data_IF_654037765319
#
_entry.id   IF_654037765319
#
_cell.length_a   1.000
_cell.length_b   1.000
_cell.length_c   1.000
_cell.angle_alpha   90.00
_cell.angle_beta   90.00
_cell.angle_gamma   90.00
#
_symmetry.space_group_name_H-M   'P 1'
#
loop_
_entity.id
_entity.type
_entity.pdbx_description
1 polymer ?
#
# COMPACT_ATOMS: atom_id res chain seq x y z
N UNK A 1 -12.25 -13.31 6.19
CA UNK A 1 -12.92 -12.28 6.30
C UNK A 1 -14.46 -12.24 5.49
N UNK A 2 -15.61 -11.83 5.90
CA UNK A 2 -16.77 -12.36 5.87
C UNK A 2 -17.75 -10.61 5.70
N UNK A 3 -18.31 -10.89 4.23
CA UNK A 3 -19.37 -10.37 3.93
C UNK A 3 -20.95 -10.89 4.01
N UNK A 4 -21.68 -10.06 4.91
CA UNK A 4 -23.35 -10.66 4.59
C UNK A 4 -24.08 -9.38 4.16
N UNK A 5 -24.55 -10.17 3.01
CA UNK A 5 -25.59 -9.40 2.47
C UNK A 5 -27.27 -9.43 2.66
N UNK A 6 -27.98 -8.64 2.63
CA UNK A 6 -29.52 -8.71 3.46
C UNK A 6 -30.07 -8.29 1.59
N UNK A 7 -30.96 -9.10 1.68
CA UNK A 7 -31.97 -8.65 0.52
C UNK A 7 -32.82 -7.71 1.33
N UNK A 8 -32.96 -6.27 0.41
CA UNK A 8 -33.69 -5.35 0.78
C UNK A 8 -35.46 -5.69 0.10
N UNK A 9 -35.90 -5.01 0.51
CA UNK A 9 -37.48 -4.53 -0.30
C UNK A 9 -38.06 -5.35 -1.74
N UNK A 10 -36.87 -5.19 -2.33
CA UNK A 10 -37.03 -5.76 -3.55
C UNK A 10 -36.67 -7.36 -3.97
N UNK A 11 -35.78 -7.71 -2.85
CA UNK A 11 -35.19 -9.33 -3.06
C UNK A 11 -34.00 -9.58 -3.69
N UNK A 12 -34.04 -10.47 -4.12
CA UNK A 12 -33.07 -11.15 -5.65
C UNK A 12 -33.54 -11.78 -6.28
N UNK A 13 -33.84 -11.27 -7.54
CA UNK A 13 -34.84 -12.63 -8.49
C UNK A 13 -33.95 -13.86 -9.25
N UNK A 14 -34.48 -14.20 -9.67
CA UNK A 14 -33.67 -15.12 -10.54
C UNK A 14 -33.00 -14.54 -11.51
N UNK A 15 -31.63 -15.13 -11.27
CA UNK A 15 -30.41 -13.89 -12.06
C UNK A 15 -29.85 -12.93 -12.07
N UNK A 16 -30.76 -12.38 -11.24
CA UNK A 16 -30.21 -11.42 -10.05
C UNK A 16 -29.30 -11.54 -9.39
N UNK A 17 -28.61 -10.55 -8.66
CA UNK A 17 -27.04 -10.64 -7.89
C UNK A 17 -26.64 -9.69 -7.45
N UNK A 18 -25.28 -9.72 -6.68
CA UNK A 18 -24.35 -8.93 -5.87
C UNK A 18 -22.89 -8.94 -6.95
N UNK A 19 -23.10 -8.27 -6.81
CA UNK A 19 -21.60 -7.28 -7.72
C UNK A 19 -20.31 -6.85 -6.38
N UNK A 20 -19.18 -7.22 -6.57
CA UNK A 20 -18.18 -7.00 -5.79
C UNK A 20 -17.00 -5.91 -6.55
N UNK A 21 -16.60 -4.96 -6.56
CA UNK A 21 -16.01 -4.39 -8.13
C UNK A 21 -14.90 -3.58 -6.70
N UNK A 22 -13.69 -4.11 -7.34
CA UNK A 22 -12.19 -3.76 -7.12
C UNK A 22 -11.51 -2.57 -7.60
N UNK A 23 -10.51 -2.11 -7.03
CA UNK A 23 -9.57 -1.25 -7.73
C UNK A 23 -8.75 -1.93 -8.89
N UNK A 24 -8.17 -1.53 -9.85
CA UNK A 24 -7.32 -2.00 -10.58
C UNK A 24 -5.98 -2.00 -10.31
N UNK A 25 -5.95 -1.22 -8.87
CA UNK A 25 -3.94 -1.18 -8.61
C UNK A 25 -4.43 -2.18 -7.48
N UNK A 26 -4.04 -3.14 -7.65
CA UNK A 26 -3.76 -4.35 -6.49
C UNK A 26 -3.37 -5.50 -7.03
N UNK A 27 -3.00 -6.38 -6.15
CA UNK A 27 -2.03 -7.45 -6.69
C UNK A 27 -2.61 -8.51 -5.81
N UNK A 28 -3.59 -8.50 -5.16
CA UNK A 28 -4.24 -9.77 -4.13
C UNK A 28 -4.66 -10.68 -5.17
N UNK A 29 -4.79 -12.05 -4.43
CA UNK A 29 -4.64 -13.45 -5.14
C UNK A 29 -6.43 -13.58 -5.59
N UNK A 30 -5.95 -13.58 -7.12
CA UNK A 30 -7.51 -13.91 -7.53
C UNK A 30 -8.29 -15.35 -6.88
N UNK A 31 -9.61 -14.56 -6.66
CA UNK A 31 -10.41 -15.73 -6.00
C UNK A 31 -10.98 -16.95 -6.55
N UNK A 32 -10.99 -18.00 -6.08
CA UNK A 32 -11.43 -19.10 -6.66
C UNK A 32 -12.61 -19.91 -5.91
N UNK A 33 -13.18 -20.31 -5.97
CA UNK A 33 -14.19 -21.24 -5.73
C UNK A 33 -14.46 -22.84 -6.14
N UNK A 34 -13.70 -23.62 -6.46
CA UNK A 34 -13.58 -24.86 -6.52
C UNK A 34 -12.51 -26.07 -5.76
N UNK A 35 -11.68 -25.11 -5.17
CA UNK A 35 -10.62 -26.09 -4.04
C UNK A 35 -10.83 -25.40 -3.02
N UNK A 36 -11.83 -25.85 -1.57
CA UNK A 36 -11.33 -25.64 -0.42
C UNK A 36 -10.22 -25.70 0.33
N UNK A 37 -9.37 -26.51 0.20
CA UNK A 37 -8.25 -26.82 0.33
C UNK A 37 -6.72 -25.56 -0.14
N UNK A 38 -7.25 -25.18 -1.35
CA UNK A 38 -6.58 -23.94 -2.05
C UNK A 38 -6.67 -22.45 -1.68
N UNK A 39 -5.30 -22.04 -1.60
CA UNK A 39 -5.73 -20.31 -1.78
C UNK A 39 -6.65 -19.58 -2.25
N UNK A 40 -7.07 -18.04 -1.66
CA UNK A 40 -8.42 -17.63 -2.09
C UNK A 40 -9.44 -17.86 -2.61
N UNK A 41 -9.11 -19.21 -1.67
CA UNK A 41 -11.20 -19.62 -1.33
C UNK A 41 -11.73 -19.67 -1.21
N UNK A 42 -13.27 -19.09 -1.94
CA UNK A 42 -14.22 -18.27 -1.49
C UNK A 42 -15.48 -18.78 -1.41
N UNK A 43 -16.09 -18.91 0.10
CA UNK A 43 -17.12 -19.87 0.21
C UNK A 43 -18.36 -18.90 0.77
N UNK A 44 -19.38 -19.32 -0.52
CA UNK A 44 -20.52 -18.66 -0.53
C UNK A 44 -21.81 -19.45 -0.08
N UNK A 45 -22.62 -18.59 1.17
CA UNK A 45 -23.57 -19.21 2.09
C UNK A 45 -24.83 -18.35 1.95
N UNK A 46 -25.75 -19.42 2.00
CA UNK A 46 -27.84 -18.79 1.59
C UNK A 46 -28.33 -20.09 1.90
N UNK A 47 -30.03 -19.71 2.28
CA UNK A 47 -31.02 -20.68 2.45
C UNK A 47 -30.69 -21.43 1.54
N UNK A 48 -31.20 -22.73 2.63
CA UNK A 48 -31.49 -24.52 2.00
C UNK A 48 -32.10 -24.24 0.91
N UNK A 49 -31.80 -24.79 -0.56
CA UNK A 49 -32.31 -25.31 -1.57
C UNK A 49 -31.96 -23.78 -3.10
N UNK A 50 -31.39 -23.10 -2.26
CA UNK A 50 -31.01 -21.30 -3.21
C UNK A 50 -29.55 -21.63 -3.58
N UNK A 51 -29.35 -21.77 -5.31
CA UNK A 51 -27.80 -22.30 -5.98
C UNK A 51 -27.89 -20.41 -5.95
N UNK A 52 -26.28 -20.60 -5.68
CA UNK A 52 -25.65 -19.36 -6.33
C UNK A 52 -24.54 -19.19 -7.29
N UNK A 53 -24.32 -18.82 -8.54
CA UNK A 53 -23.20 -18.91 -9.10
C UNK A 53 -22.34 -17.90 -8.85
N UNK A 54 -20.90 -18.34 -8.78
CA UNK A 54 -19.52 -17.29 -8.80
C UNK A 54 -18.90 -17.07 -10.08
N UNK A 55 -18.44 -15.75 -9.72
CA UNK A 55 -17.21 -15.32 -11.26
C UNK A 55 -16.62 -14.37 -11.21
N UNK A 56 -15.65 -14.88 -10.81
CA UNK A 56 -14.18 -13.66 -10.71
C UNK A 56 -13.71 -13.37 -11.85
N UNK A 57 -13.67 -12.11 -12.21
CA UNK A 57 -13.14 -11.54 -13.56
C UNK A 57 -12.05 -10.23 -12.91
N UNK A 58 -10.78 -10.23 -13.64
CA UNK A 58 -10.10 -9.49 -13.75
C UNK A 58 -10.38 -8.16 -14.53
N UNK A 59 -11.46 -8.13 -15.50
CA UNK A 59 -11.54 -7.17 -16.19
C UNK A 59 -13.42 -7.18 -16.56
N UNK A 60 -13.81 -7.40 -15.45
CA UNK A 60 -15.51 -7.60 -15.58
C UNK A 60 -15.74 -6.32 -15.01
N UNK A 61 -15.35 -4.99 -15.12
CA UNK A 61 -16.34 -3.96 -14.38
C UNK A 61 -15.36 -2.80 -15.44
N UNK A 62 -16.29 -1.46 -15.09
CA UNK A 62 -15.25 -0.39 -15.48
C UNK A 62 -14.34 -0.02 -14.96
N UNK A 63 -13.36 1.01 -15.23
CA UNK A 63 -12.26 1.57 -14.57
C UNK A 63 -13.08 2.77 -13.68
N UNK A 64 -12.27 2.35 -12.43
CA UNK A 64 -10.86 2.27 -11.81
C UNK A 64 -11.66 0.54 -10.91
N UNK A 65 -12.10 0.26 -11.17
CA UNK A 65 -12.92 -1.12 -10.44
C UNK A 65 -13.17 -2.18 -11.10
N UNK A 66 -12.41 -2.51 -12.08
CA UNK A 66 -12.58 -3.24 -13.23
C UNK A 66 -12.48 -4.93 -12.61
N UNK A 67 -12.01 -4.98 -11.37
CA UNK A 67 -11.98 -6.82 -10.65
C UNK A 67 -13.29 -6.86 -10.29
N UNK A 68 -14.02 -7.72 -10.50
CA UNK A 68 -15.66 -8.01 -10.22
C UNK A 68 -15.41 -9.27 -9.61
N UNK A 69 -16.21 -9.48 -8.55
CA UNK A 69 -16.90 -10.97 -7.78
C UNK A 69 -18.11 -10.44 -8.15
N UNK A 70 -18.69 -11.53 -9.13
CA UNK A 70 -20.40 -11.79 -9.30
C UNK A 70 -20.86 -12.79 -8.76
N UNK A 71 -21.93 -12.68 -7.72
CA UNK A 71 -22.74 -13.36 -6.78
C UNK A 71 -24.34 -13.42 -7.77
N UNK A 72 -24.87 -14.51 -8.44
CA UNK A 72 -25.84 -14.56 -8.93
C UNK A 72 -26.88 -15.65 -8.42
N UNK A 73 -28.19 -15.52 -8.22
CA UNK A 73 -29.01 -16.39 -7.76
C UNK A 73 -29.44 -17.17 -9.36
N UNK A 74 -28.76 -18.33 -9.48
CA UNK A 74 -29.14 -19.23 -10.72
C UNK A 74 -30.65 -19.62 -9.84
N UNK A 75 -31.73 -20.38 -9.49
CA UNK A 75 -32.43 -20.65 -9.47
C UNK A 75 -33.11 -20.29 -8.34
N UNK A 76 -34.52 -19.67 -8.58
CA UNK A 76 -35.37 -19.27 -7.08
C UNK A 76 -35.21 -17.84 -7.31
N UNK A 77 -35.42 -17.20 -5.74
CA UNK A 77 -34.86 -16.05 -5.43
C UNK A 77 -34.98 -15.55 -4.03
N UNK A 78 -34.13 -14.43 -3.40
CA UNK A 78 -34.22 -13.96 -1.74
C UNK A 78 -35.08 -13.18 -1.96
N UNK A 79 -36.06 -13.45 -0.35
CA UNK A 79 -37.01 -12.25 -0.18
C UNK A 79 -36.20 -11.41 0.59
N UNK A 80 -36.65 -10.60 0.79
CA UNK A 80 -36.52 -9.81 1.65
C UNK A 80 -35.97 -9.98 3.17
N UNK A 81 -35.14 -9.60 4.03
CA UNK A 81 -34.14 -10.06 5.20
C UNK A 81 -34.07 -11.26 4.76
N UNK A 82 -34.24 -12.06 3.60
CA UNK A 82 -33.44 -13.16 3.54
C UNK A 82 -31.04 -12.82 2.92
N UNK A 83 -30.87 -13.78 3.49
CA UNK A 83 -29.16 -13.71 2.64
C UNK A 83 -28.26 -14.33 2.19
N UNK A 84 -27.58 -13.66 1.84
CA UNK A 84 -26.23 -14.37 1.40
C UNK A 84 -24.49 -13.90 2.70
N UNK A 85 -24.44 -14.69 2.58
CA UNK A 85 -22.63 -14.96 3.52
C UNK A 85 -21.66 -15.09 2.82
N UNK A 86 -20.70 -14.63 2.69
CA UNK A 86 -19.08 -14.58 1.65
C UNK A 86 -18.27 -14.35 2.90
N UNK A 87 -17.47 -15.93 2.57
CA UNK A 87 -16.31 -15.73 3.08
C UNK A 87 -14.99 -15.94 2.01
N UNK A 88 -14.51 -14.82 2.38
CA UNK A 88 -13.47 -14.34 1.71
C UNK A 88 -11.83 -15.17 2.21
N UNK A 89 -11.18 -16.37 1.58
CA UNK A 89 -10.25 -16.75 1.94
C UNK A 89 -10.70 -18.06 3.22
N UNK A 90 -11.61 -18.62 2.56
CA UNK A 90 -12.09 -20.01 3.88
C UNK A 90 -11.76 -20.51 4.56
N UNK A 91 -10.65 -20.78 5.71
CA UNK A 91 -9.51 -21.14 5.81
C UNK A 91 -10.29 -22.73 6.51
N UNK A 92 -11.48 -23.06 7.00
CA UNK A 92 -12.04 -24.41 7.31
C UNK A 92 -11.84 -25.63 6.61
N UNK A 93 -11.22 -25.94 5.41
CA UNK A 93 -10.67 -27.34 4.71
C UNK A 93 -9.25 -26.90 4.35
N UNK A 94 -8.08 -26.10 5.50
CA UNK A 94 -7.03 -26.18 5.01
C UNK A 94 -6.28 -24.87 3.56
N UNK A 95 -7.01 -24.12 3.29
CA UNK A 95 -6.50 -22.53 2.89
C UNK A 95 -5.96 -22.14 3.53
N UNK A 96 -4.61 -21.46 3.29
CA UNK A 96 -4.38 -20.21 3.91
C UNK A 96 -5.06 -19.24 3.43
N UNK A 97 -6.00 -18.99 3.19
CA UNK A 97 -6.96 -17.58 3.07
C UNK A 97 -6.72 -16.74 2.04
N UNK A 98 -6.72 -15.69 1.92
CA UNK A 98 -6.86 -15.21 1.29
C UNK A 98 -5.39 -13.70 0.45
N UNK A 99 -4.78 -14.07 0.33
CA UNK A 99 -3.41 -13.38 -0.41
C UNK A 99 -4.24 -11.99 -0.39
N UNK A 100 -4.12 -11.03 0.74
CA UNK A 100 -3.96 -9.18 -0.06
C UNK A 100 -2.95 -8.76 -0.38
N UNK A 101 -3.17 -7.81 -1.35
CA UNK A 101 -1.76 -6.70 -1.74
C UNK A 101 -0.72 -6.83 -1.34
N UNK A 102 0.63 -6.87 -1.45
CA UNK A 102 1.84 -6.36 -0.94
C UNK A 102 2.07 -5.13 -0.88
N UNK A 103 1.18 -4.15 -1.22
CA UNK A 103 1.06 -2.92 -0.70
C UNK A 103 -0.05 -2.65 0.23
N UNK A 104 0.49 -1.37 1.35
CA UNK A 104 -0.43 -0.80 2.31
C UNK A 104 -1.32 -0.17 1.58
N UNK A 105 -2.62 0.03 2.29
CA UNK A 105 -3.33 0.68 1.63
C UNK A 105 -4.31 1.06 2.95
N UNK A 106 -4.65 2.51 3.28
CA UNK A 106 -5.75 2.50 4.29
C UNK A 106 -7.08 2.78 3.29
N UNK A 107 -8.48 2.19 3.87
CA UNK A 107 -9.67 2.07 3.47
C UNK A 107 -9.46 1.08 2.12
N UNK A 108 -9.10 -0.06 2.35
CA UNK A 108 -9.19 -0.50 1.09
C UNK A 108 -10.50 -0.83 0.70
N UNK A 109 -11.08 -1.43 -0.28
CA UNK A 109 -12.35 -1.75 -0.26
C UNK A 109 -13.01 -2.23 -1.57
N UNK A 110 -14.04 -3.06 -1.77
CA UNK A 110 -14.76 -3.12 -2.74
C UNK A 110 -15.80 -2.30 -2.92
N UNK A 111 -16.22 -1.64 -3.98
CA UNK A 111 -18.06 -1.63 -4.25
C UNK A 111 -18.64 -2.44 -4.03
N UNK A 112 -19.97 -2.57 -3.03
CA UNK A 112 -20.87 -3.40 -2.72
C UNK A 112 -22.09 -3.35 -4.02
N UNK A 113 -22.56 -3.77 -4.83
CA UNK A 113 -23.18 -3.69 -5.69
C UNK A 113 -24.61 -4.61 -5.61
N UNK A 114 -25.59 -4.12 -6.29
CA UNK A 114 -27.34 -5.05 -6.07
C UNK A 114 -27.77 -4.76 -7.91
N UNK A 115 -28.04 -5.95 -8.60
CA UNK A 115 -29.06 -5.99 -9.55
C UNK A 115 -30.32 -6.73 -9.42
N UNK A 116 -31.30 -6.64 -8.44
CA UNK A 116 -32.11 -7.48 -8.18
C UNK A 116 -32.83 -8.00 -9.12
N UNK A 117 -33.39 -7.58 -10.50
CA UNK A 117 -33.69 -8.08 -11.59
C UNK A 117 -32.99 -8.90 -12.82
N UNK A 118 -31.50 -8.78 -12.64
CA UNK A 118 -30.96 -9.67 -13.46
C UNK A 118 -30.90 -8.85 -14.98
N UNK A 119 -31.16 -7.15 -14.61
CA UNK A 119 -31.09 -7.08 -15.85
C UNK A 119 -29.76 -6.47 -16.40
N UNK A 120 -28.63 -6.70 -15.93
CA UNK A 120 -27.17 -6.62 -15.55
C UNK A 120 -26.87 -4.75 -14.99
N UNK A 121 -28.01 -3.76 -14.91
CA UNK A 121 -27.94 -2.59 -14.25
C UNK A 121 -27.39 -2.62 -12.56
N UNK A 122 -25.99 -2.77 -12.47
CA UNK A 122 -25.63 -2.72 -10.63
C UNK A 122 -25.98 -1.62 -10.31
N UNK A 123 -26.41 -1.25 -8.85
CA UNK A 123 -26.66 -0.35 -8.49
C UNK A 123 -25.33 -0.07 -7.21
N UNK A 124 -24.89 0.52 -7.04
CA UNK A 124 -23.59 0.42 -5.96
C UNK A 124 -24.15 1.04 -4.66
N UNK A 125 -24.53 0.58 -3.40
CA UNK A 125 -25.19 -0.07 -2.37
C UNK A 125 -24.56 0.92 -1.40
N UNK A 126 -24.61 2.11 -0.45
CA UNK A 126 -24.43 2.97 0.40
C UNK A 126 -23.17 2.14 1.12
N UNK A 127 -22.98 0.46 1.45
CA UNK A 127 -22.41 -0.03 3.09
C UNK A 127 -21.34 -0.23 1.46
N UNK A 128 -19.89 -0.47 2.39
CA UNK A 128 -18.40 -0.56 1.42
C UNK A 128 -18.35 -1.57 2.41
N UNK A 129 -17.69 -3.11 1.51
CA UNK A 129 -16.69 -3.67 2.22
C UNK A 129 -15.12 -3.01 2.25
N UNK A 130 -15.05 -2.56 3.66
CA UNK A 130 -13.76 -1.88 3.46
C UNK A 130 -13.15 -2.36 5.05
N UNK A 131 -11.36 -2.18 5.01
CA UNK A 131 -10.51 -2.13 6.38
C UNK A 131 -9.07 -1.68 5.54
N UNK A 132 -8.73 -2.13 5.93
CA UNK A 132 -6.99 -1.41 6.15
C UNK A 132 -5.95 -2.80 6.15
N UNK A 133 -4.77 -2.10 5.31
CA UNK A 133 -3.62 -3.07 4.64
C UNK A 133 -2.44 -2.11 5.66
N UNK A 134 -2.18 -2.80 6.53
CA UNK A 134 -1.16 -2.46 7.64
C UNK A 134 0.33 -3.62 7.07
N UNK A 135 1.45 -2.88 7.72
CA UNK A 135 2.74 -3.22 7.16
C UNK A 135 2.40 -4.71 8.28
N UNK A 136 3.38 -5.92 7.89
CA UNK A 136 4.55 -6.74 8.18
C UNK A 136 5.45 -6.32 9.07
N UNK A 137 5.47 -7.36 9.78
CA UNK A 137 6.71 -7.11 10.95
C UNK A 137 7.78 -6.84 10.18
N UNK A 138 8.51 -6.03 10.79
CA UNK A 138 9.56 -5.37 10.43
C UNK A 138 10.93 -6.38 9.83
N UNK A 139 11.58 -5.98 8.65
CA UNK A 139 12.44 -7.19 8.22
C UNK A 139 13.53 -6.24 7.67
N UNK A 140 13.64 -5.22 7.13
CA UNK A 140 15.23 -4.21 6.94
C UNK A 140 15.17 -2.82 7.46
N UNK A 141 16.06 -2.66 7.88
CA UNK A 141 16.59 -0.86 8.08
C UNK A 141 16.71 -0.16 6.11
N UNK A 142 16.18 0.84 6.09
CA UNK A 142 16.74 1.94 5.37
C UNK A 142 17.37 2.85 5.44
N UNK A 143 18.66 3.31 4.89
CA UNK A 143 19.41 4.77 5.75
C UNK A 143 19.00 5.42 4.07
N UNK A 144 18.67 6.60 3.97
CA UNK A 144 19.00 7.55 3.59
C UNK A 144 19.95 9.22 3.65
N UNK A 145 20.81 9.23 2.54
CA UNK A 145 21.52 10.91 3.33
C UNK A 145 21.60 11.43 1.99
N UNK A 146 22.01 12.82 1.85
CA UNK A 146 22.41 13.45 0.68
C UNK A 146 23.66 13.02 -0.51
N UNK A 147 23.12 13.10 -1.74
CA UNK A 147 23.82 12.03 -2.42
C UNK A 147 25.27 12.82 -2.50
N UNK A 148 25.32 14.06 -2.47
CA UNK A 148 26.63 15.43 -2.12
C UNK A 148 26.17 16.65 -1.71
N UNK A 149 27.63 16.63 -0.73
CA UNK A 149 27.41 17.60 0.44
C UNK A 149 28.41 18.28 0.61
N UNK A 150 28.74 19.17 0.89
CA UNK A 150 30.26 20.27 1.31
C UNK A 150 30.38 19.65 2.90
N UNK A 151 32.15 19.96 3.41
CA UNK A 151 32.42 19.27 4.60
C UNK A 151 31.71 20.62 5.39
N UNK A 152 31.31 19.85 6.45
CA UNK A 152 30.48 20.58 7.72
C UNK A 152 29.60 21.41 7.46
N UNK A 153 28.88 21.04 5.99
CA UNK A 153 27.31 20.98 5.86
C UNK A 153 26.15 20.46 6.59
N UNK A 154 25.14 21.12 7.04
CA UNK A 154 24.18 20.00 7.77
C UNK A 154 23.48 19.10 6.91
N UNK A 155 23.46 17.80 7.56
CA UNK A 155 22.84 16.96 6.45
C UNK A 155 21.70 16.28 7.54
N UNK A 156 21.09 15.67 6.64
CA UNK A 156 20.24 14.78 7.50
C UNK A 156 20.36 13.56 6.80
N UNK A 157 20.79 12.47 8.22
CA UNK A 157 20.15 10.68 7.70
C UNK A 157 19.10 10.39 8.32
N UNK A 158 18.19 9.88 7.18
CA UNK A 158 16.91 9.71 7.69
C UNK A 158 16.75 7.98 7.78
N UNK A 159 16.26 7.28 8.78
CA UNK A 159 16.04 5.95 9.15
C UNK A 159 14.62 5.59 8.92
N UNK A 160 13.78 4.26 8.38
CA UNK A 160 13.07 3.69 8.44
C UNK A 160 12.58 2.22 8.58
N UNK A 161 12.30 1.67 8.82
CA UNK A 161 12.00 0.36 9.04
C UNK A 161 10.90 -0.16 7.93
N UNK A 162 11.34 -1.09 6.82
CA UNK A 162 10.01 -1.99 5.77
C UNK A 162 9.73 -3.49 6.34
N UNK A 163 8.68 -3.55 6.38
CA UNK A 163 8.44 -5.00 6.21
C UNK A 163 8.84 -6.29 4.76
N UNK A 164 9.12 -7.22 5.01
CA UNK A 164 9.28 -8.30 3.53
C UNK A 164 9.06 -7.41 2.12
N UNK A 165 7.80 -6.49 2.14
CA UNK A 165 6.93 -6.12 0.84
C UNK A 165 7.85 -4.29 0.48
N UNK A 166 7.97 -3.74 1.63
CA UNK A 166 8.93 -2.61 1.33
C UNK A 166 7.74 -1.95 2.07
N UNK A 167 6.77 -2.19 2.55
CA UNK A 167 5.92 -1.21 3.48
C UNK A 167 6.71 -0.50 4.55
N UNK A 168 6.63 0.88 4.81
CA UNK A 168 7.30 1.47 6.04
C UNK A 168 6.30 0.59 7.49
N UNK A 169 7.44 0.76 8.43
CA UNK A 169 6.33 1.04 9.86
C UNK A 169 6.29 2.14 10.11
N UNK A 170 4.69 2.42 10.57
CA UNK A 170 4.79 3.43 11.33
C UNK A 170 4.90 3.42 12.50
N UNK A 171 5.24 2.30 13.62
CA UNK A 171 5.90 2.71 14.52
C UNK A 171 6.97 1.84 14.79
N UNK A 172 8.26 2.31 15.30
CA UNK A 172 9.14 1.88 15.49
C UNK A 172 9.56 1.76 17.26
N UNK A 173 9.30 0.02 17.85
CA UNK A 173 9.61 -0.01 19.38
C UNK A 173 11.07 0.76 19.56
N UNK A 174 12.21 -0.12 18.54
CA UNK A 174 13.42 -0.18 18.59
C UNK A 174 14.42 1.55 18.55
N UNK A 175 15.07 1.93 18.79
CA UNK A 175 16.33 2.63 18.77
C UNK A 175 17.90 2.47 18.34
N UNK A 176 17.79 1.54 17.24
CA UNK A 176 18.93 0.57 16.80
C UNK A 176 20.34 1.96 16.25
N UNK A 177 21.48 1.39 17.24
CA UNK A 177 22.91 2.17 17.07
C UNK A 177 22.89 2.27 15.89
N UNK A 178 23.08 3.70 14.99
CA UNK A 178 23.54 3.95 13.68
C UNK A 178 25.11 4.26 13.90
N UNK A 179 26.22 4.11 12.92
CA UNK A 179 27.28 4.31 12.96
C UNK A 179 27.98 5.04 11.39
N UNK A 180 28.65 5.67 10.98
CA UNK A 180 28.97 6.24 9.90
C UNK A 180 30.44 5.55 9.45
N UNK A 181 30.88 4.66 8.42
CA UNK A 181 32.20 5.00 8.21
C UNK A 181 31.85 5.15 6.89
N UNK A 182 33.60 5.87 6.84
CA UNK A 182 34.03 6.61 5.53
C UNK A 182 34.59 5.72 4.79
N UNK A 183 34.37 5.56 2.99
CA UNK A 183 35.29 4.87 2.30
C UNK A 183 36.55 4.89 2.37
N UNK A 184 37.73 4.18 3.77
CA UNK A 184 38.44 3.66 3.41
C UNK A 184 39.53 3.40 4.36
N UNK A 185 38.51 2.75 5.64
CA UNK A 185 39.18 1.89 6.44
C UNK A 185 39.10 0.62 6.70
N UNK A 186 37.64 0.42 6.14
CA UNK A 186 37.09 -1.24 6.64
C UNK A 186 36.46 -1.28 7.89
N UNK A 187 36.70 -0.45 9.10
CA UNK A 187 36.71 -0.66 10.14
C UNK A 187 35.04 0.02 10.10
N UNK A 188 33.98 -0.31 11.08
CA UNK A 188 32.74 0.28 11.73
C UNK A 188 33.24 1.07 12.80
N UNK A 189 32.61 2.69 12.14
CA UNK A 189 33.16 4.10 13.19
C UNK A 189 32.27 3.93 13.81
N UNK A 190 32.35 4.72 14.88
CA UNK A 190 31.73 4.59 16.01
C UNK A 190 30.00 5.12 15.90
N UNK A 191 29.41 4.82 17.52
CA UNK A 191 27.68 4.79 17.30
C UNK A 191 27.88 6.22 16.76
N UNK A 192 26.38 6.93 16.57
CA UNK A 192 26.04 8.36 16.44
C UNK A 192 25.95 8.67 17.73
N UNK A 193 26.46 9.45 18.61
CA UNK A 193 26.42 10.10 19.38
C UNK A 193 25.20 11.09 19.50
N UNK A 194 24.28 11.50 18.65
CA UNK A 194 23.11 12.47 17.87
C UNK A 194 21.92 11.31 18.67
N UNK A 195 21.44 12.02 19.56
CA UNK A 195 19.62 11.37 19.00
C UNK A 195 18.81 11.53 18.15
N UNK A 196 18.18 10.59 17.32
CA UNK A 196 17.11 11.07 16.40
C UNK A 196 15.84 11.61 16.80
N UNK A 197 15.37 12.61 16.15
CA UNK A 197 14.01 12.54 16.10
C UNK A 197 12.99 11.36 15.61
N UNK A 198 11.77 11.38 16.33
CA UNK A 198 11.09 10.20 15.46
C UNK A 198 9.80 10.80 15.27
N UNK A 199 9.07 10.28 13.72
CA UNK A 199 8.07 10.89 13.11
C UNK A 199 7.27 9.60 12.34
N UNK A 200 5.98 9.54 13.18
CA UNK A 200 5.69 8.55 12.12
C UNK A 200 6.35 6.60 11.08
N UNK A 201 7.20 6.79 12.74
CA UNK A 201 7.86 5.51 12.15
C UNK A 201 9.80 5.89 11.34
N UNK A 202 9.62 7.06 11.30
CA UNK A 202 11.21 7.43 10.24
C UNK A 202 11.67 8.25 11.56
N UNK A 203 13.18 7.68 11.93
CA UNK A 203 13.83 8.13 12.66
C UNK A 203 14.73 9.35 11.31
N UNK A 204 15.23 10.96 12.01
CA UNK A 204 16.42 11.49 11.36
C UNK A 204 16.80 12.01 12.41
N UNK A 205 17.91 11.88 12.28
CA UNK A 205 19.50 12.48 13.04
C UNK A 205 19.78 13.56 11.85
N UNK A 206 19.89 14.73 12.92
CA UNK A 206 20.58 16.39 12.52
C UNK A 206 22.03 16.02 12.59
N UNK A 207 22.82 15.75 11.46
CA UNK A 207 24.33 15.71 11.35
C UNK A 207 25.16 16.81 10.92
N UNK A 208 26.14 17.09 11.36
CA UNK A 208 27.18 17.70 10.66
C UNK A 208 27.88 17.04 9.35
N UNK A 209 28.15 17.62 8.17
CA UNK A 209 28.98 16.25 7.50
C UNK A 209 30.43 15.82 7.76
N UNK A 210 31.39 15.28 7.13
CA UNK A 210 32.28 15.09 7.60
C UNK A 210 33.04 16.03 7.27
N UNK A 211 34.12 16.57 8.21
CA UNK A 211 35.13 17.60 7.83
C UNK A 211 36.18 17.58 6.97
N UNK A 212 36.89 15.98 6.68
CA UNK A 212 37.18 15.29 5.52
C UNK A 212 36.70 15.11 4.43
N UNK A 213 37.15 15.27 3.23
CA UNK A 213 36.07 15.45 1.49
C UNK A 213 36.71 13.57 1.31
N UNK A 214 35.60 13.01 0.84
CA UNK A 214 35.44 11.66 0.10
C UNK A 214 34.34 11.45 0.24
N UNK A 215 33.97 9.84 0.55
CA UNK A 215 32.78 9.20 0.32
C UNK A 215 32.62 8.61 1.52
N UNK A 216 31.54 8.70 1.91
CA UNK A 216 30.65 8.11 3.34
C UNK A 216 29.32 7.15 3.01
N UNK A 217 29.22 6.15 3.86
CA UNK A 217 28.33 5.46 3.88
C UNK A 217 27.81 5.61 5.87
N UNK A 218 26.59 5.55 6.14
CA UNK A 218 26.28 5.17 7.48
C UNK A 218 25.60 3.80 7.46
N UNK A 219 25.68 3.03 8.69
CA UNK A 219 24.81 1.54 8.63
C UNK A 219 24.57 1.40 9.94
N UNK A 220 23.73 0.37 9.65
CA UNK A 220 22.96 0.24 11.06
C UNK A 220 23.05 -1.11 11.02
N UNK A 221 22.91 -1.84 12.41
CA UNK A 221 22.52 -3.10 13.08
C UNK A 221 22.12 -3.04 14.29
N UNK A 222 20.96 -3.92 14.06
CA UNK A 222 20.17 -4.20 15.56
C UNK A 222 20.08 -6.03 15.97
N UNK A 223 20.83 -6.76 15.06
CA UNK A 223 20.72 -8.01 15.66
C UNK A 223 19.47 -8.56 15.21
N UNK A 224 18.07 -7.96 15.60
CA UNK A 224 16.99 -7.99 15.14
C UNK A 224 16.08 -8.32 14.02
N UNK A 225 16.02 -6.84 13.53
CA UNK A 225 16.21 -6.37 12.18
C UNK A 225 17.40 -6.62 10.95
N UNK A 226 17.11 -7.00 9.66
CA UNK A 226 18.10 -6.65 9.13
C UNK A 226 18.57 -5.44 8.95
N UNK A 227 19.98 -5.62 9.29
CA UNK A 227 21.03 -3.96 9.09
C UNK A 227 20.45 -3.64 7.96
N UNK A 228 21.37 -2.29 7.31
CA UNK A 228 21.22 -1.84 5.83
C UNK A 228 22.53 -0.74 5.71
N UNK A 229 22.92 -0.30 4.52
CA UNK A 229 24.12 0.90 4.67
C UNK A 229 23.04 1.74 3.46
N UNK A 230 23.15 2.76 3.71
CA UNK A 230 22.84 3.99 3.46
C UNK A 230 23.91 4.20 1.45
N UNK A 231 22.49 5.15 1.06
CA UNK A 231 23.22 5.68 -0.37
C UNK A 231 24.82 6.22 0.07
N UNK A 232 25.68 6.41 -1.04
CA UNK A 232 27.00 7.18 -0.42
C UNK A 232 26.36 8.67 -0.48
N UNK A 233 27.22 9.36 0.12
CA UNK A 233 27.49 10.52 -0.02
C UNK A 233 29.06 11.07 0.19
N UNK A 234 28.92 11.74 -0.79
CA UNK A 234 30.20 12.42 -2.01
C UNK A 234 29.93 14.01 -0.58
N UNK A 235 31.47 14.19 0.31
CA UNK A 235 31.46 15.10 0.66
C UNK A 235 33.20 16.07 -0.21
N UNK A 236 32.39 17.35 -0.42
CA UNK A 236 33.44 18.10 -1.26
C UNK A 236 34.11 18.81 0.14
N UNK A 237 35.48 19.04 -0.67
CA UNK A 237 36.59 20.29 0.27
C UNK A 237 35.43 21.68 0.17
N UNK A 238 35.88 22.19 1.37
CA UNK A 238 35.72 23.37 1.42
C UNK A 238 35.41 24.55 0.67
N UNK A 239 34.52 25.47 -0.12
CA UNK A 239 34.54 26.40 -0.83
C UNK A 239 34.86 25.39 -2.03
N UNK A 240 34.67 24.13 -2.54
CA UNK A 240 34.64 23.32 -3.68
C UNK A 240 33.56 23.86 -4.60
N UNK A 241 33.20 23.61 -5.73
CA UNK A 241 32.33 23.90 -6.75
C UNK A 241 31.77 22.80 -6.52
N UNK A 242 30.30 22.66 -6.08
CA UNK A 242 29.33 21.73 -6.08
C UNK A 242 28.05 20.94 -7.02
N UNK A 243 28.73 21.69 -8.22
CA UNK A 243 27.64 21.48 -9.56
C UNK A 243 26.57 21.43 -9.28
N UNK A 244 25.92 20.82 -10.17
CA UNK A 244 24.70 20.46 -10.29
C UNK A 244 24.45 19.32 -8.95
N UNK A 245 23.48 19.45 -8.08
CA UNK A 245 23.33 18.87 -6.81
C UNK A 245 22.05 17.82 -7.54
N UNK A 246 21.83 16.92 -7.12
CA UNK A 246 21.22 15.47 -7.52
C UNK A 246 20.28 15.89 -5.97
N UNK A 247 19.13 15.49 -7.35
CA UNK A 247 17.71 15.28 -6.71
C UNK A 247 16.58 14.42 -6.82
N UNK A 248 16.19 13.61 -5.74
CA UNK A 248 15.43 12.23 -6.62
C UNK A 248 13.91 12.62 -6.69
N UNK A 249 13.46 12.38 -7.95
CA UNK A 249 12.00 12.46 -7.92
C UNK A 249 11.21 11.44 -8.46
N UNK A 250 10.06 11.59 -7.92
CA UNK A 250 9.20 10.40 -8.95
C UNK A 250 8.01 10.97 -9.61
N UNK A 251 7.89 11.33 -10.54
CA UNK A 251 7.23 12.04 -11.42
C UNK A 251 6.24 11.72 -12.35
N UNK A 252 6.05 10.32 -12.02
CA UNK A 252 4.43 9.27 -12.56
C UNK A 252 3.83 8.76 -11.62
N UNK A 253 3.06 9.40 -10.18
CA UNK A 253 1.84 8.64 -9.67
C UNK A 253 0.66 8.84 -9.73
N UNK A 254 -0.14 8.12 -9.54
CA UNK A 254 -1.81 8.18 -9.65
C UNK A 254 -2.24 7.86 -8.21
N UNK A 255 -2.95 7.97 -7.88
CA UNK A 255 -3.88 7.88 -6.65
C UNK A 255 -5.67 7.71 -6.47
N UNK A 256 -5.80 7.73 -5.87
CA UNK A 256 -7.71 6.85 -5.36
C UNK A 256 -8.59 7.72 -6.27
N UNK A 257 -8.47 9.26 -6.60
CA UNK A 257 -8.91 10.12 -7.34
C UNK A 257 -8.88 9.82 -9.03
N UNK A 258 -8.05 9.16 -9.43
CA UNK A 258 -8.16 8.56 -10.81
C UNK A 258 -8.37 6.89 -10.59
N UNK A 259 -6.49 6.24 -10.84
CA UNK A 259 -6.68 4.95 -10.89
C UNK A 259 -5.82 4.02 -9.85
N UNK A 260 -5.05 5.35 -9.32
CA UNK A 260 -4.06 4.46 -7.89
C UNK A 260 -5.37 4.32 -7.10
N UNK A 261 -4.77 4.50 -5.48
CA UNK A 261 -5.03 4.39 -4.48
C UNK A 261 -4.81 5.09 -3.68
N UNK A 262 -5.69 5.32 -2.77
CA UNK A 262 -5.10 6.13 -1.15
C UNK A 262 -5.10 7.63 -1.71
N UNK A 263 -4.59 8.44 -1.03
CA UNK A 263 -5.27 10.12 -1.43
C UNK A 263 -4.27 10.38 -1.41
N UNK A 264 -4.53 11.94 -2.56
CA UNK A 264 -3.26 12.87 -2.99
C UNK A 264 -2.14 13.16 -2.17
N UNK A 265 -3.06 13.38 -0.66
CA UNK A 265 -2.11 13.80 0.84
C UNK A 265 -1.13 12.41 0.86
N UNK A 266 -1.98 11.71 1.27
CA UNK A 266 -0.79 10.57 1.69
C UNK A 266 0.12 9.92 0.38
N UNK A 267 -0.04 10.14 -0.35
CA UNK A 267 0.92 10.17 -1.61
C UNK A 267 1.78 10.87 -1.47
N UNK A 268 1.96 12.27 -1.70
CA UNK A 268 2.94 13.24 -1.40
C UNK A 268 3.14 13.09 0.17
N UNK A 269 2.86 12.58 0.88
CA UNK A 269 3.32 12.46 2.50
C UNK A 269 4.31 11.44 2.24
N UNK A 270 3.93 10.19 1.50
CA UNK A 270 4.27 9.38 1.33
C UNK A 270 6.04 9.33 0.77
N UNK A 271 6.03 9.78 -0.50
CA UNK A 271 7.26 10.69 -1.21
C UNK A 271 8.23 11.13 -0.30
N UNK A 272 7.26 12.28 0.54
CA UNK A 272 8.31 13.08 1.27
C UNK A 272 9.05 12.26 2.15
N UNK A 273 8.23 11.55 2.98
CA UNK A 273 8.38 10.83 4.19
C UNK A 273 8.98 9.58 4.19
N UNK A 274 8.74 8.74 3.52
CA UNK A 274 9.08 7.06 3.38
C UNK A 274 9.40 7.19 2.05
N UNK A 275 9.40 7.36 1.16
CA UNK A 275 10.00 7.28 -0.62
C UNK A 275 11.34 8.04 -0.35
N UNK A 276 12.03 9.26 0.53
CA UNK A 276 13.02 9.95 1.20
C UNK A 276 12.98 10.72 -0.59
N UNK A 277 12.38 11.20 -1.19
CA UNK A 277 12.01 11.93 -2.53
C UNK A 277 12.35 13.25 -2.23
N UNK A 278 12.69 13.96 -2.89
CA UNK A 278 13.48 15.59 -2.78
C UNK A 278 11.66 16.32 -3.85
N UNK A 279 11.48 15.72 -4.70
CA UNK A 279 9.96 15.72 -5.25
C UNK A 279 9.14 14.93 -5.86
N UNK A 280 7.63 14.91 -5.75
CA UNK A 280 6.97 13.88 -6.72
C UNK A 280 5.97 14.77 -7.35
N UNK A 281 5.71 14.13 -7.94
CA UNK A 281 4.22 14.85 -9.21
C UNK A 281 3.14 13.61 -9.25
N UNK A 282 1.91 14.41 -9.03
CA UNK A 282 0.95 13.33 -9.84
C UNK A 282 0.63 13.66 -11.20
N UNK A 283 0.36 12.78 -11.79
CA UNK A 283 0.06 12.12 -13.19
C UNK A 283 -1.34 11.48 -13.47
N UNK A 284 -2.55 12.40 -13.00
CA UNK A 284 -3.35 11.52 -13.26
C UNK A 284 -4.28 11.52 -14.49
N UNK A 285 -5.15 10.32 -15.35
CA UNK A 285 -5.90 10.37 -16.29
C UNK A 285 -6.54 11.84 -17.00
N UNK A 286 -5.82 12.57 -17.64
CA UNK A 286 -6.89 14.09 -18.18
C UNK A 286 -8.50 13.53 -18.01
N UNK A 287 -9.04 12.70 -18.52
CA UNK A 287 -10.38 12.46 -18.36
C UNK A 287 -11.39 12.18 -17.47
N UNK A 288 -10.76 12.27 -16.10
CA UNK A 288 -10.56 11.75 -14.98
C UNK A 288 -10.27 12.97 -13.72
N UNK A 289 -9.62 13.76 -14.31
CA UNK A 289 -9.47 14.84 -13.16
C UNK A 289 -10.59 15.80 -13.66
N UNK A 290 -11.03 15.97 -12.11
CA UNK A 290 -11.99 17.45 -12.58
C UNK A 290 -11.51 18.91 -11.85
N UNK A 291 -12.26 19.64 -11.83
CA UNK A 291 -11.93 21.09 -11.17
C UNK A 291 -11.27 21.29 -9.79
N UNK A 292 -12.06 20.95 -9.07
CA UNK A 292 -11.90 20.64 -7.70
C UNK A 292 -10.32 19.77 -7.28
N UNK A 293 -10.40 18.35 -8.05
CA UNK A 293 -9.10 17.93 -7.68
C UNK A 293 -7.80 18.12 -8.31
N UNK A 294 -8.00 19.57 -9.63
CA UNK A 294 -7.15 19.79 -9.98
C UNK A 294 -6.62 20.87 -8.98
N UNK A 295 -7.65 21.97 -8.93
CA UNK A 295 -7.57 23.04 -8.14
C UNK A 295 -6.84 22.32 -6.24
N UNK A 296 -6.87 21.17 -5.66
CA UNK A 296 -6.21 21.05 -4.69
C UNK A 296 -4.73 20.52 -4.84
N UNK A 297 -4.56 20.33 -6.20
CA UNK A 297 -2.98 19.67 -6.49
C UNK A 297 -2.28 20.61 -6.56
N UNK A 298 -2.50 21.75 -7.43
CA UNK A 298 -1.84 22.59 -7.68
C UNK A 298 -1.38 23.72 -6.86
#
# INVERSE_FOLDING_TARGET
>A
MSLRYVAGSMGLDEHGGIRLSFRDTTDFGGFQFHDPAGDNYVAAYTREGLRLHLEFSRKGNIRPYRKALYIHVLDGSLNEGEEIRLVFGDRSQGSRGWRLQTCVEQDFHALVESDPLGTHDYVVLPDRLAFDIVPGPGYRYRLNVPTRVQAGEPVRLRVKCEDLWGNPLRSLDARPAVTCAGVDDGTAGEPLAVAPTHEDGVLTYALEAPAAPGLYHYAIADGEVRGDTSNPMVVLPPGGDAGLRYYWGDYHGQTGETVGTGSVEDYFHFGRHFGFLDGSCHQGNDFQIDGPTWARIV
#
